data_IF_642868033608
#
_entry.id   IF_642868033608
#
_cell.length_a   1.000
_cell.length_b   1.000
_cell.length_c   1.000
_cell.angle_alpha   90.00
_cell.angle_beta   90.00
_cell.angle_gamma   90.00
#
_symmetry.space_group_name_H-M   'P 1'
#
loop_
_entity.id
_entity.type
_entity.pdbx_description
1 polymer ?
#
# COMPACT_ATOMS: atom_id res chain seq x y z
N UNK A 1 -33.24 13.70 -4.60
CA UNK A 1 -32.69 14.88 -3.44
C UNK A 1 -32.64 14.10 -2.15
N UNK A 2 -31.86 12.51 -2.23
CA UNK A 2 -31.86 12.06 -1.01
C UNK A 2 -31.21 12.69 0.30
N UNK A 3 -30.45 13.70 -0.04
CA UNK A 3 -29.43 14.24 1.00
C UNK A 3 -30.22 15.77 1.12
N UNK A 4 -31.24 15.74 1.11
CA UNK A 4 -32.33 17.04 1.69
C UNK A 4 -32.77 16.76 2.92
N UNK A 5 -32.46 17.95 3.45
CA UNK A 5 -32.85 17.85 5.25
C UNK A 5 -31.83 17.21 5.73
N UNK A 6 -30.72 16.77 5.75
CA UNK A 6 -29.71 15.91 6.25
C UNK A 6 -28.54 17.27 6.05
N UNK A 7 -27.92 17.09 8.02
CA UNK A 7 -26.50 17.66 8.00
C UNK A 7 -25.74 16.95 7.50
N UNK A 8 -24.87 17.32 6.25
CA UNK A 8 -24.10 16.42 5.78
C UNK A 8 -22.82 17.48 5.38
N UNK A 9 -21.54 16.74 6.02
CA UNK A 9 -20.41 17.23 5.90
C UNK A 9 -19.11 16.52 5.01
N UNK A 10 -18.69 17.03 4.30
CA UNK A 10 -17.13 16.54 3.36
C UNK A 10 -16.41 15.84 4.59
N UNK A 11 -15.64 15.44 4.95
CA UNK A 11 -14.68 14.93 6.15
C UNK A 11 -13.05 14.45 5.43
N UNK A 12 -12.18 14.60 6.00
CA UNK A 12 -11.44 13.28 6.31
C UNK A 12 -9.93 13.81 5.16
N UNK A 13 -9.78 12.65 4.04
CA UNK A 13 -9.29 12.91 3.41
C UNK A 13 -9.03 13.71 2.27
N UNK A 14 -10.40 14.14 1.79
CA UNK A 14 -10.97 14.86 0.31
C UNK A 14 -10.78 16.06 0.66
N UNK A 15 -11.32 16.62 1.85
CA UNK A 15 -10.93 17.82 2.80
C UNK A 15 -9.34 18.37 2.83
N UNK A 16 -8.46 17.52 3.45
CA UNK A 16 -7.15 17.69 3.49
C UNK A 16 -6.49 18.06 2.23
N UNK A 17 -7.12 17.28 1.70
CA UNK A 17 -5.65 16.89 0.06
C UNK A 17 -6.39 17.87 -0.81
N UNK A 18 -7.22 18.42 -0.93
CA UNK A 18 -8.19 19.73 -1.29
C UNK A 18 -7.03 20.60 -0.81
N UNK A 19 -7.27 21.18 0.29
CA UNK A 19 -6.18 22.17 1.20
C UNK A 19 -4.87 22.18 0.65
N UNK A 20 -4.17 21.41 1.01
CA UNK A 20 -2.62 21.30 0.22
C UNK A 20 -2.82 21.50 -1.30
N UNK A 21 -3.52 21.33 -2.15
CA UNK A 21 -3.54 21.03 -3.46
C UNK A 21 -3.56 22.89 -4.06
N UNK A 22 -4.69 23.25 -3.16
CA UNK A 22 -5.23 24.88 -3.36
C UNK A 22 -3.91 25.71 -2.82
N UNK A 23 -3.17 25.02 -1.52
CA UNK A 23 -2.01 26.10 -1.26
C UNK A 23 -0.85 25.91 -1.84
N UNK A 24 -1.16 24.64 -2.73
CA UNK A 24 0.28 24.38 -3.84
C UNK A 24 0.01 25.27 -5.22
N UNK A 25 -0.90 25.99 -5.31
CA UNK A 25 -2.04 26.92 -6.07
C UNK A 25 -1.58 25.63 -7.68
N UNK A 26 -2.10 24.26 -7.32
CA UNK A 26 -2.91 23.57 -7.97
C UNK A 26 -3.97 23.32 -8.12
N UNK A 27 -4.44 23.30 -9.17
CA UNK A 27 -5.78 22.93 -9.75
C UNK A 27 -6.43 21.69 -9.63
N UNK A 28 -6.94 21.34 -8.64
CA UNK A 28 -7.83 19.64 -7.78
C UNK A 28 -8.79 19.54 -8.45
N UNK A 29 -8.80 18.96 -9.10
CA UNK A 29 -10.19 17.44 -9.60
C UNK A 29 -9.88 16.82 -8.75
N UNK A 30 -10.97 17.20 -8.04
CA UNK A 30 -11.37 16.72 -6.19
C UNK A 30 -12.37 14.99 -6.71
N UNK A 31 -12.72 14.90 -7.89
CA UNK A 31 -13.61 14.12 -8.47
C UNK A 31 -12.87 12.71 -8.44
N UNK A 32 -11.72 12.44 -8.33
CA UNK A 32 -11.00 11.38 -8.10
C UNK A 32 -10.57 10.64 -7.06
N UNK A 33 -11.08 11.54 -5.84
CA UNK A 33 -10.71 11.29 -4.46
C UNK A 33 -11.60 10.76 -4.12
N UNK A 34 -11.73 9.64 -2.75
CA UNK A 34 -12.72 9.06 -2.33
C UNK A 34 -13.42 9.78 -1.00
N UNK A 35 -14.57 10.24 -1.08
CA UNK A 35 -15.68 11.11 -0.68
C UNK A 35 -15.71 10.81 0.35
N UNK A 36 -15.29 10.95 1.81
CA UNK A 36 -16.27 10.23 2.72
C UNK A 36 -17.24 11.89 3.81
N UNK A 37 -18.37 11.17 3.54
CA UNK A 37 -19.53 12.28 4.00
C UNK A 37 -20.04 11.72 5.91
N UNK A 38 -19.87 12.21 6.73
CA UNK A 38 -20.19 12.77 7.68
C UNK A 38 -21.84 13.30 8.09
N UNK A 39 -22.84 12.36 8.45
CA UNK A 39 -24.09 12.97 8.74
C UNK A 39 -24.54 12.87 10.42
N UNK A 40 -24.97 14.43 10.76
CA UNK A 40 -25.07 14.70 12.33
C UNK A 40 -27.06 14.51 11.93
N UNK A 41 -26.89 14.70 13.41
CA UNK A 41 -28.32 14.35 14.10
C UNK A 41 -29.61 13.47 13.06
N UNK A 42 -28.94 12.91 12.34
CA UNK A 42 -29.61 11.13 12.13
C UNK A 42 -29.30 10.15 12.42
N UNK A 43 -30.33 8.79 12.08
CA UNK A 43 -30.37 8.08 12.61
C UNK A 43 -30.08 7.06 11.36
N UNK A 44 -29.48 5.90 11.77
CA UNK A 44 -29.61 4.37 10.81
C UNK A 44 -30.89 4.27 9.47
N UNK A 45 -32.00 4.32 10.75
CA UNK A 45 -33.14 4.10 9.89
C UNK A 45 -33.64 5.56 8.42
N UNK A 46 -33.25 6.42 9.21
CA UNK A 46 -33.64 7.59 7.94
C UNK A 46 -32.71 7.52 6.98
N UNK A 47 -31.93 6.80 7.00
CA UNK A 47 -30.82 6.69 5.66
C UNK A 47 -31.59 6.02 4.99
N UNK A 48 -31.31 4.44 5.96
CA UNK A 48 -32.59 3.31 5.17
C UNK A 48 -33.60 3.63 4.00
N UNK A 49 -34.32 4.60 5.05
CA UNK A 49 -35.25 4.45 4.59
C UNK A 49 -35.64 5.46 3.06
N UNK A 50 -34.46 6.43 2.86
CA UNK A 50 -34.05 7.11 1.74
C UNK A 50 -33.00 6.13 0.67
N UNK A 51 -33.11 4.95 1.03
CA UNK A 51 -32.43 4.35 -0.04
C UNK A 51 -30.93 3.99 0.09
N UNK A 52 -30.46 4.50 0.83
CA UNK A 52 -29.15 4.46 1.15
C UNK A 52 -28.82 2.70 1.77
N UNK A 53 -27.46 1.76 1.39
CA UNK A 53 -27.31 0.99 1.77
C UNK A 53 -26.33 0.56 3.00
N UNK A 54 -26.48 0.11 4.06
CA UNK A 54 -25.53 -0.19 4.97
C UNK A 54 -24.61 -0.85 4.71
N UNK A 55 -23.54 -0.63 4.85
CA UNK A 55 -21.92 -1.76 5.11
C UNK A 55 -21.54 -1.56 6.22
N UNK A 56 -20.71 -2.90 6.44
CA UNK A 56 -20.58 -2.92 7.78
C UNK A 56 -21.37 -3.36 9.00
N UNK A 57 -21.07 -4.21 9.47
CA UNK A 57 -22.00 -4.77 11.18
C UNK A 57 -21.33 -4.00 12.33
N UNK A 58 -20.45 -3.84 12.35
CA UNK A 58 -20.01 -2.98 13.79
C UNK A 58 -19.41 -1.16 13.48
N UNK A 59 -19.62 -0.85 12.60
CA UNK A 59 -19.95 0.59 12.23
C UNK A 59 -21.00 0.79 10.85
N UNK A 60 -22.16 2.08 11.29
CA UNK A 60 -22.68 2.32 10.54
C UNK A 60 -22.07 3.19 9.59
N UNK A 61 -21.92 2.70 8.24
CA UNK A 61 -21.23 3.47 6.93
C UNK A 61 -22.51 2.75 6.28
N UNK A 62 -22.80 3.69 5.02
CA UNK A 62 -24.24 3.82 4.48
C UNK A 62 -23.52 4.21 2.76
N UNK A 63 -24.05 3.28 1.95
CA UNK A 63 -23.82 3.54 0.59
C UNK A 63 -24.65 4.82 0.22
N UNK A 64 -24.38 5.68 -0.62
CA UNK A 64 -25.03 6.29 -1.62
C UNK A 64 -25.91 5.82 -2.68
N UNK A 65 -26.88 5.48 -3.17
CA UNK A 65 -27.69 4.44 -3.94
C UNK A 65 -27.12 4.84 -5.46
N UNK A 66 -26.86 6.09 -5.74
CA UNK A 66 -26.41 6.62 -7.08
C UNK A 66 -25.03 6.78 -7.27
N UNK A 67 -24.45 7.63 -5.74
CA UNK A 67 -22.55 7.85 -6.23
C UNK A 67 -21.85 7.04 -5.77
N UNK A 68 -22.58 5.94 -4.84
CA UNK A 68 -21.59 5.27 -3.96
C UNK A 68 -20.21 5.35 -3.22
N UNK A 69 -20.44 6.55 -2.96
CA UNK A 69 -19.50 7.12 -1.48
C UNK A 69 -20.23 7.11 -0.53
N UNK A 70 -19.28 6.94 0.42
CA UNK A 70 -19.62 6.29 1.91
C UNK A 70 -19.95 7.98 2.72
N UNK A 71 -21.31 7.34 3.53
CA UNK A 71 -21.59 7.97 4.08
C UNK A 71 -21.79 7.59 5.55
N UNK A 72 -21.00 8.16 6.76
CA UNK A 72 -21.03 7.82 8.13
C UNK A 72 -22.19 8.78 9.16
N UNK A 73 -22.76 8.25 9.81
CA UNK A 73 -23.29 8.64 10.78
C UNK A 73 -22.64 9.22 12.07
N UNK A 74 -22.42 10.51 12.48
CA UNK A 74 -21.92 10.83 13.26
C UNK A 74 -21.71 10.17 14.53
N UNK A 75 -19.92 9.66 15.35
CA UNK A 75 -20.64 8.90 15.94
C UNK A 75 -19.36 9.42 17.54
N UNK A 76 -19.49 8.79 18.47
CA UNK A 76 -18.45 8.33 19.57
C UNK A 76 -17.70 7.30 19.56
N UNK A 77 -16.50 6.82 19.60
CA UNK A 77 -15.88 5.84 20.43
C UNK A 77 -15.41 5.68 21.59
N UNK A 78 -16.23 4.65 22.21
CA UNK A 78 -14.99 4.77 23.66
C UNK A 78 -14.77 3.34 23.66
N UNK A 79 -13.24 2.76 24.32
CA UNK A 79 -12.61 1.97 24.50
C UNK A 79 -12.75 1.31 25.64
N UNK A 80 -13.88 0.07 25.73
CA UNK A 80 -14.20 -1.04 26.98
C UNK A 80 -13.50 -1.77 27.27
N UNK A 81 -12.42 -2.93 26.27
CA UNK A 81 -11.47 -3.55 26.20
C UNK A 81 -10.37 -3.94 25.37
N UNK A 82 -9.49 -4.63 25.22
CA UNK A 82 -8.36 -4.75 24.17
C UNK A 82 -9.04 -5.27 22.89
N UNK A 83 -8.17 -4.62 22.22
CA UNK A 83 -8.40 -5.07 20.87
C UNK A 83 -9.23 -4.26 19.91
N UNK A 84 -9.34 -4.45 18.69
CA UNK A 84 -10.65 -3.97 17.70
C UNK A 84 -11.95 -4.23 18.08
N UNK A 85 -12.41 -4.98 18.54
CA UNK A 85 -13.91 -5.35 19.41
C UNK A 85 -14.39 -4.95 20.35
N UNK A 86 -13.16 -3.91 20.98
CA UNK A 86 -13.33 -3.52 22.55
C UNK A 86 -14.01 -2.13 22.39
N UNK A 87 -14.51 -1.32 21.55
CA UNK A 87 -15.40 -0.36 21.12
C UNK A 87 -16.26 -0.42 21.57
N UNK A 88 -17.24 0.70 22.50
CA UNK A 88 -18.86 0.70 22.62
C UNK A 88 -18.56 2.29 21.23
N UNK A 89 -19.17 1.87 20.61
CA UNK A 89 -19.45 2.75 19.35
C UNK A 89 -21.14 3.65 19.82
N UNK A 90 -20.92 4.62 20.22
CA UNK A 90 -22.32 5.91 20.07
C UNK A 90 -22.62 6.41 18.93
N UNK A 91 -23.51 5.98 18.45
CA UNK A 91 -24.11 6.69 16.70
C UNK A 91 -25.26 7.13 17.04
N UNK A 92 -25.55 7.69 17.92
CA UNK A 92 -26.85 8.31 18.49
C UNK A 92 -27.44 10.13 17.64
N UNK A 93 -28.29 9.88 17.54
CA UNK A 93 -28.64 11.78 16.70
C UNK A 93 -28.01 12.61 17.27
N UNK A 94 -27.72 12.85 19.06
CA UNK A 94 -27.43 13.88 20.04
C UNK A 94 -25.70 14.06 19.64
N UNK A 95 -24.89 13.19 18.48
CA UNK A 95 -23.52 13.51 18.81
C UNK A 95 -23.37 14.44 17.85
N UNK A 96 -22.60 15.16 18.30
CA UNK A 96 -22.27 16.58 17.11
C UNK A 96 -20.98 16.40 15.72
N UNK A 97 -20.43 17.14 15.29
CA UNK A 97 -19.81 16.94 14.28
C UNK A 97 -18.39 17.55 15.43
N UNK A 98 -18.08 18.31 16.20
CA UNK A 98 -17.18 18.48 16.49
C UNK A 98 -16.87 16.99 17.31
N UNK A 99 -17.77 16.78 18.03
CA UNK A 99 -17.35 15.15 18.72
C UNK A 99 -17.07 14.06 17.91
N UNK A 100 -17.55 13.86 16.72
CA UNK A 100 -17.10 13.23 15.11
C UNK A 100 -15.28 13.37 15.49
N UNK A 101 -14.68 14.84 14.80
CA UNK A 101 -13.75 15.35 14.35
C UNK A 101 -12.75 14.99 15.46
N UNK A 102 -13.44 15.11 17.06
CA UNK A 102 -11.84 14.59 17.78
C UNK A 102 -11.65 13.46 18.29
N UNK A 103 -12.43 12.79 17.73
CA UNK A 103 -12.17 11.16 17.75
C UNK A 103 -10.95 10.27 16.80
N UNK A 104 -10.82 11.68 15.61
CA UNK A 104 -10.07 11.32 14.45
C UNK A 104 -8.48 10.95 14.73
N UNK A 105 -8.03 10.58 13.83
CA UNK A 105 -6.04 10.49 14.46
C UNK A 105 -5.40 11.72 14.26
N UNK A 106 -5.35 12.35 13.23
CA UNK A 106 -4.65 13.42 12.86
C UNK A 106 -5.81 14.72 12.81
N UNK A 107 -4.99 16.30 13.41
CA UNK A 107 -6.05 17.28 13.29
C UNK A 107 -6.15 17.94 11.74
N UNK A 108 -5.02 17.42 10.50
CA UNK A 108 -5.58 17.69 9.07
C UNK A 108 -6.49 16.63 8.29
N UNK A 109 -6.65 15.34 9.11
CA UNK A 109 -7.91 14.94 8.61
C UNK A 109 -9.25 15.17 9.49
N UNK A 110 -9.22 15.83 10.62
CA UNK A 110 -9.79 15.95 11.72
C UNK A 110 -11.09 17.57 10.88
N UNK A 111 -10.99 18.34 10.12
CA UNK A 111 -11.56 19.35 9.00
C UNK A 111 -12.42 18.78 8.49
N UNK A 112 -14.04 19.43 8.64
CA UNK A 112 -15.28 19.16 7.59
C UNK A 112 -15.51 20.35 7.07
N UNK A 113 -15.94 19.77 5.90
CA UNK A 113 -16.90 20.94 5.16
C UNK A 113 -18.17 21.10 4.26
N UNK A 114 -18.62 21.94 5.25
CA UNK A 114 -20.58 21.86 4.84
C UNK A 114 -20.42 22.55 3.42
N UNK A 115 -21.95 21.96 3.20
CA UNK A 115 -22.57 22.06 1.81
C UNK A 115 -22.59 23.76 0.78
N UNK A 116 -22.69 24.47 2.04
CA UNK A 116 -21.81 25.90 1.70
C UNK A 116 -20.42 26.68 1.25
N UNK A 117 -19.89 25.51 1.56
CA UNK A 117 -18.08 25.22 1.32
C UNK A 117 -17.63 26.42 2.76
N UNK A 118 -18.08 26.27 3.62
CA UNK A 118 -17.45 26.65 4.85
C UNK A 118 -16.81 25.34 5.31
N UNK A 119 -15.63 26.46 5.62
CA UNK A 119 -14.70 24.95 6.71
C UNK A 119 -15.10 24.83 8.10
N UNK A 120 -15.20 23.59 8.41
CA UNK A 120 -15.26 23.42 10.28
C UNK A 120 -14.02 22.71 10.87
N UNK A 121 -13.19 23.66 11.58
CA UNK A 121 -11.65 23.03 11.71
C UNK A 121 -11.34 23.36 13.27
N UNK A 122 -12.03 22.49 14.32
CA UNK A 122 -12.30 22.83 15.56
C UNK A 122 -10.87 22.54 16.25
N UNK A 123 -9.55 21.82 15.65
CA UNK A 123 -9.05 21.33 16.12
C UNK A 123 -7.32 22.07 15.38
N UNK A 124 -7.89 22.70 14.42
CA UNK A 124 -6.37 23.88 13.76
C UNK A 124 -5.94 22.84 12.68
N UNK A 125 -6.61 21.98 12.30
CA UNK A 125 -5.94 21.27 11.06
C UNK A 125 -5.27 21.77 9.76
N UNK A 126 -5.99 23.39 9.54
CA UNK A 126 -5.51 24.34 8.78
C UNK A 126 -4.38 24.82 8.99
N UNK A 127 -4.01 25.11 9.89
CA UNK A 127 -2.75 25.44 10.18
C UNK A 127 -1.35 24.38 10.51
N UNK A 128 -2.15 23.30 10.70
CA UNK A 128 -1.12 22.05 10.84
C UNK A 128 -0.85 21.63 9.07
N UNK A 129 -1.80 21.76 8.10
CA UNK A 129 -1.57 21.85 7.01
C UNK A 129 -0.64 23.11 6.28
N UNK A 130 -0.96 24.23 6.89
CA UNK A 130 0.18 25.41 6.38
C UNK A 130 1.39 25.05 6.87
N UNK A 131 1.59 24.41 8.10
CA UNK A 131 2.90 24.04 9.06
C UNK A 131 3.59 23.05 8.58
N UNK A 132 2.31 22.06 7.33
CA UNK A 132 3.18 20.86 7.04
C UNK A 132 3.40 19.35 8.44
N UNK A 133 2.37 19.63 9.47
CA UNK A 133 2.41 18.98 10.32
C UNK A 133 1.64 17.97 10.55
N UNK A 134 2.13 16.69 10.98
CA UNK A 134 1.27 16.12 11.84
C UNK A 134 1.10 15.79 13.63
N UNK A 135 -0.08 16.33 13.21
CA UNK A 135 -0.13 16.43 14.73
C UNK A 135 -1.61 15.35 15.46
N UNK A 136 -1.25 14.71 16.47
CA UNK A 136 -2.97 14.03 17.06
C UNK A 136 -3.96 14.80 17.11
N UNK A 137 -5.42 14.78 17.27
CA UNK A 137 -6.08 15.54 17.10
C UNK A 137 -6.50 15.57 18.85
N UNK A 138 -6.72 14.71 19.63
CA UNK A 138 -6.75 14.22 20.95
C UNK A 138 -6.05 13.34 21.43
N UNK A 139 -6.75 13.16 23.10
CA UNK A 139 -5.77 11.88 24.20
C UNK A 139 -6.54 10.65 23.69
N UNK A 140 -7.75 10.84 23.11
CA UNK A 140 -8.29 9.44 22.38
C UNK A 140 -7.79 9.18 21.69
N UNK A 141 -6.64 9.32 20.81
CA UNK A 141 -5.99 8.84 19.78
C UNK A 141 -5.27 7.55 20.44
N UNK A 142 -4.57 7.54 21.87
CA UNK A 142 -4.51 6.10 21.98
C UNK A 142 -5.62 5.18 22.15
N UNK A 143 -6.31 5.17 21.81
CA UNK A 143 -7.39 4.48 21.72
C UNK A 143 -7.32 3.05 21.07
N UNK A 144 -6.82 3.71 19.36
CA UNK A 144 -6.45 2.73 18.72
C UNK A 144 -4.97 2.56 18.28
N UNK A 145 -4.67 1.13 18.71
CA UNK A 145 -2.93 1.54 18.18
C UNK A 145 -2.96 1.54 17.00
N UNK A 146 -3.41 1.06 15.40
CA UNK A 146 -3.04 1.70 14.63
C UNK A 146 -2.76 2.97 13.77
N UNK A 147 -3.04 3.85 14.74
CA UNK A 147 -2.76 5.33 14.54
C UNK A 147 -1.59 5.19 14.63
N UNK A 148 -0.62 4.65 15.50
CA UNK A 148 0.89 4.69 14.97
C UNK A 148 1.52 4.41 13.66
N UNK A 149 0.77 2.98 12.89
CA UNK A 149 1.23 2.73 11.85
C UNK A 149 0.67 3.73 10.93
N UNK A 150 -0.73 4.87 10.53
CA UNK A 150 -1.24 5.18 10.38
C UNK A 150 -0.42 6.41 10.06
N UNK A 151 0.11 7.28 11.11
CA UNK A 151 0.89 8.56 11.63
C UNK A 151 2.22 8.42 10.20
N UNK A 152 3.06 7.17 10.53
CA UNK A 152 3.84 6.77 9.71
C UNK A 152 3.70 6.93 8.14
N UNK A 153 2.29 5.90 7.46
CA UNK A 153 1.79 5.91 6.88
C UNK A 153 1.36 7.80 6.01
N UNK A 154 1.64 8.91 6.82
CA UNK A 154 0.78 9.91 6.51
C UNK A 154 2.09 10.71 6.51
N UNK A 155 3.22 10.22 7.14
CA UNK A 155 4.73 10.87 7.02
C UNK A 155 5.52 10.08 5.46
N UNK A 156 4.59 8.55 4.58
CA UNK A 156 5.69 8.67 3.73
C UNK A 156 4.11 9.25 2.83
N UNK A 157 3.42 9.53 2.44
CA UNK A 157 2.29 10.26 1.77
C UNK A 157 1.77 11.24 1.46
N UNK A 158 2.73 12.25 2.53
CA UNK A 158 2.65 13.80 2.43
C UNK A 158 3.93 14.21 2.52
N UNK A 159 4.69 14.37 1.22
CA UNK A 159 6.37 14.99 1.30
C UNK A 159 6.40 16.10 1.93
N UNK A 160 6.98 16.58 3.03
CA UNK A 160 7.83 16.80 3.61
C UNK A 160 6.76 17.85 5.03
N UNK A 161 6.01 16.38 5.35
CA UNK A 161 5.03 16.80 6.65
C UNK A 161 6.10 16.13 7.78
N UNK A 162 6.23 16.47 8.81
CA UNK A 162 7.02 15.99 9.88
C UNK A 162 5.99 15.81 11.12
N UNK A 163 6.29 14.68 11.49
CA UNK A 163 5.33 14.15 13.44
C UNK A 163 5.94 15.44 14.40
N UNK A 164 4.36 15.93 14.83
CA UNK A 164 4.70 17.24 15.52
C UNK A 164 5.22 16.31 17.00
N UNK A 165 6.42 17.40 17.60
CA UNK A 165 6.99 16.40 19.00
C UNK A 165 5.76 15.83 20.15
N UNK A 166 4.57 16.37 20.21
CA UNK A 166 3.95 16.03 21.22
C UNK A 166 2.90 14.52 20.80
N UNK A 167 3.00 14.68 19.55
CA UNK A 167 2.70 13.62 18.68
C UNK A 167 3.77 12.61 18.45
N UNK A 168 5.08 12.46 18.62
CA UNK A 168 6.29 11.91 18.57
C UNK A 168 6.65 10.71 19.96
N UNK A 169 6.33 12.07 20.82
CA UNK A 169 6.02 11.42 22.74
C UNK A 169 5.36 10.40 22.55
N UNK A 170 4.10 10.77 22.31
CA UNK A 170 2.56 9.98 22.33
C UNK A 170 2.68 8.77 21.69
N UNK A 171 2.99 8.37 20.65
CA UNK A 171 3.85 7.47 19.32
C UNK A 171 4.50 6.28 20.51
N UNK A 172 5.63 7.49 21.31
CA UNK A 172 6.74 6.37 21.75
C UNK A 172 6.12 5.69 22.94
N UNK A 173 5.49 6.20 24.01
CA UNK A 173 4.68 5.61 25.13
C UNK A 173 3.62 4.49 24.71
N UNK A 174 2.82 4.94 23.44
CA UNK A 174 2.08 3.40 22.66
C UNK A 174 3.63 2.24 22.49
N UNK A 175 4.51 2.54 21.75
CA UNK A 175 4.95 1.50 21.57
C UNK A 175 5.94 0.96 22.98
N UNK A 176 5.91 1.53 23.84
CA UNK A 176 7.03 1.34 24.74
C UNK A 176 5.83 0.20 25.81
N UNK A 177 4.62 1.07 25.71
CA UNK A 177 3.55 0.44 26.39
C UNK A 177 2.78 -1.01 25.60
N UNK A 178 3.53 -1.35 24.70
CA UNK A 178 3.52 -2.78 23.86
C UNK A 178 2.25 -2.80 23.34
N UNK A 179 1.61 -1.26 22.96
CA UNK A 179 0.08 -1.31 22.36
C UNK A 179 0.23 -2.37 21.28
N UNK A 180 0.79 -1.88 20.10
CA UNK A 180 1.06 -2.38 19.25
C UNK A 180 0.55 -4.38 18.97
N UNK A 181 1.35 -4.59 19.90
CA UNK A 181 1.25 -6.44 20.12
C UNK A 181 -0.53 -6.22 20.14
N UNK A 182 -1.38 -5.80 19.90
CA UNK A 182 -3.02 -6.45 19.99
C UNK A 182 -3.86 -5.98 18.52
N UNK A 183 -3.09 -5.65 17.71
CA UNK A 183 -3.38 -5.45 16.52
C UNK A 183 -3.20 -6.74 15.78
N UNK A 184 -4.48 -6.51 14.54
CA UNK A 184 -4.24 -7.56 13.79
C UNK A 184 -3.73 -7.33 12.62
N UNK A 185 -3.07 -8.68 12.11
CA UNK A 185 -1.77 -8.86 10.69
C UNK A 185 -2.42 -8.09 9.52
N UNK A 186 -3.51 -8.33 9.61
CA UNK A 186 -4.47 -7.81 8.25
C UNK A 186 -4.72 -6.03 8.26
N UNK A 187 -4.89 -5.24 9.72
CA UNK A 187 -4.77 -3.75 9.70
C UNK A 187 -3.24 -3.20 9.60
N UNK A 188 -2.29 -4.22 9.91
CA UNK A 188 -0.58 -3.80 10.25
C UNK A 188 -0.61 -3.53 8.29
N UNK A 189 -1.16 -5.05 8.00
CA UNK A 189 -0.97 -5.15 6.52
C UNK A 189 -1.06 -3.83 5.39
N UNK A 190 -2.44 -3.59 5.65
CA UNK A 190 -3.07 -2.55 5.07
C UNK A 190 -2.32 -1.22 4.79
N UNK A 191 -1.97 -0.94 6.40
CA UNK A 191 -0.78 0.26 6.26
C UNK A 191 0.38 0.63 5.54
N UNK A 192 0.80 -0.78 5.82
CA UNK A 192 2.22 -1.42 5.51
C UNK A 192 2.46 -0.94 3.58
N UNK A 193 1.26 -1.90 3.02
CA UNK A 193 1.17 -2.01 1.83
C UNK A 193 0.87 -0.33 1.11
N UNK A 194 -0.21 0.74 1.99
CA UNK A 194 -0.37 1.65 1.33
C UNK A 194 1.16 2.87 1.77
N UNK A 195 1.93 2.16 2.77
CA UNK A 195 3.12 3.06 2.98
C UNK A 195 4.03 2.99 1.43
N UNK A 196 4.21 1.80 1.62
CA UNK A 196 5.12 1.28 0.29
C UNK A 196 4.62 1.61 -1.32
N UNK A 197 3.19 1.99 -1.58
CA UNK A 197 2.77 2.96 -2.60
C UNK A 197 3.36 4.55 -2.35
N UNK A 198 3.50 4.70 -1.15
CA UNK A 198 3.70 6.17 -1.28
C UNK A 198 4.87 6.89 -2.17
N UNK A 199 4.92 8.19 -2.24
CA UNK A 199 5.64 8.63 -2.70
C UNK A 199 6.83 8.73 -1.96
N UNK A 200 7.12 8.33 -0.80
CA UNK A 200 8.49 8.24 0.20
C UNK A 200 8.30 7.50 1.40
N UNK A 201 7.97 6.40 0.76
CA UNK A 201 8.10 4.97 1.49
C UNK A 201 8.78 4.94 2.55
N UNK A 202 10.11 5.56 2.66
CA UNK A 202 11.42 5.71 3.79
C UNK A 202 10.65 5.59 4.61
N UNK A 203 9.74 6.90 5.03
CA UNK A 203 9.77 7.75 5.99
C UNK A 203 8.46 6.73 7.14
N UNK A 204 7.68 6.22 6.61
CA UNK A 204 6.80 5.35 7.18
C UNK A 204 7.82 4.53 8.00
N UNK A 205 9.18 4.01 7.51
CA UNK A 205 9.76 3.38 8.29
C UNK A 205 10.81 3.99 9.36
N UNK A 206 11.09 5.08 9.31
CA UNK A 206 11.79 6.10 9.70
C UNK A 206 10.93 6.19 11.10
N UNK A 207 9.87 7.02 11.03
CA UNK A 207 8.57 7.48 11.95
C UNK A 207 8.63 6.27 12.90
N UNK A 208 8.39 4.92 12.27
CA UNK A 208 8.12 3.85 13.54
C UNK A 208 9.69 3.51 14.02
N UNK A 209 10.45 3.85 13.46
CA UNK A 209 12.10 3.74 13.97
C UNK A 209 12.15 4.50 15.38
N UNK A 210 11.82 5.73 15.17
CA UNK A 210 12.24 7.07 15.88
C UNK A 210 11.07 6.76 17.35
N UNK A 211 10.33 5.78 17.18
CA UNK A 211 9.07 5.99 18.32
C UNK A 211 9.14 4.40 18.81
N UNK A 212 10.14 3.31 18.35
CA UNK A 212 10.06 2.02 18.55
C UNK A 212 9.21 1.27 18.04
N UNK A 213 8.69 1.81 16.86
CA UNK A 213 7.60 0.87 16.73
C UNK A 213 7.71 0.07 15.67
N UNK A 214 9.09 -0.50 15.14
CA UNK A 214 9.23 -1.67 14.36
C UNK A 214 9.46 -3.39 14.95
N UNK A 215 9.66 -2.67 16.22
CA UNK A 215 9.98 -4.43 17.26
C UNK A 215 8.88 -5.50 16.95
N UNK A 216 7.58 -5.23 16.88
CA UNK A 216 6.51 -5.80 17.26
C UNK A 216 5.90 -6.31 15.60
N UNK A 217 6.16 -5.52 14.63
CA UNK A 217 5.45 -6.05 13.30
C UNK A 217 6.63 -5.98 12.24
N UNK A 218 8.02 -5.26 12.40
CA UNK A 218 8.61 -5.14 11.45
C UNK A 218 10.20 -5.45 12.04
N UNK A 219 10.60 -6.00 12.60
CA UNK A 219 11.76 -5.97 13.29
C UNK A 219 13.08 -6.19 12.28
N UNK A 220 12.70 -6.90 10.91
CA UNK A 220 13.88 -7.10 9.91
C UNK A 220 13.48 -5.75 9.43
N UNK A 221 12.76 -5.05 9.76
CA UNK A 221 13.07 -3.52 8.72
C UNK A 221 14.09 -2.59 9.60
N UNK A 222 14.72 -2.70 10.96
CA UNK A 222 14.89 -2.22 11.97
C UNK A 222 16.45 -1.45 11.64
N UNK A 223 17.00 -1.87 11.00
CA UNK A 223 18.47 -1.41 10.23
C UNK A 223 18.81 -1.16 8.70
N UNK A 224 17.58 -1.10 8.29
CA UNK A 224 18.04 -1.59 6.29
C UNK A 224 17.88 -0.24 6.07
N UNK A 225 18.77 0.54 5.02
CA UNK A 225 19.28 1.55 3.80
C UNK A 225 17.58 1.69 2.87
N UNK A 226 16.75 2.20 3.39
CA UNK A 226 15.46 2.41 2.71
C UNK A 226 14.95 3.52 1.90
N UNK A 227 15.68 4.16 1.78
CA UNK A 227 16.08 5.56 1.16
C UNK A 227 16.07 5.44 -0.36
N UNK A 228 16.42 4.42 -0.65
CA UNK A 228 16.38 4.26 -2.60
C UNK A 228 14.84 3.90 -3.09
N UNK A 229 14.21 3.20 -1.98
CA UNK A 229 13.05 2.92 -1.97
C UNK A 229 11.97 3.59 -3.38
N UNK A 230 11.76 5.18 -2.68
CA UNK A 230 10.98 6.10 -3.26
C UNK A 230 11.67 6.57 -4.63
N UNK A 231 12.72 5.98 -5.18
CA UNK A 231 13.47 5.63 -6.60
C UNK A 231 12.77 4.75 -7.90
N UNK A 232 11.87 3.87 -7.25
CA UNK A 232 11.02 3.32 -8.01
C UNK A 232 9.73 3.47 -8.35
N UNK A 233 8.77 3.23 -8.87
CA UNK A 233 7.23 3.34 -9.44
C UNK A 233 7.08 2.99 -8.05
N UNK A 234 5.98 3.52 -7.63
CA UNK A 234 4.77 3.53 -6.20
C UNK A 234 3.76 2.03 -6.78
N UNK A 235 4.62 0.86 -6.88
CA UNK A 235 3.92 -0.19 -6.61
C UNK A 235 4.58 -0.69 -5.65
N UNK A 236 3.35 -1.30 -5.26
CA UNK A 236 4.10 -1.66 -3.65
C UNK A 236 4.56 -3.12 -3.79
N UNK A 237 4.03 -3.80 -4.54
CA UNK A 237 4.61 -4.94 -4.87
C UNK A 237 6.28 -5.39 -5.13
N UNK A 238 6.81 -3.92 -5.86
CA UNK A 238 8.00 -3.63 -6.50
C UNK A 238 8.62 -3.34 -5.29
N UNK A 239 8.38 -2.42 -4.67
CA UNK A 239 9.08 -1.83 -3.46
C UNK A 239 8.89 -2.82 -2.44
N UNK A 240 8.31 -3.76 -2.15
CA UNK A 240 8.24 -5.05 -1.19
C UNK A 240 9.30 -5.94 -1.43
N UNK A 241 8.97 -6.16 -2.82
CA UNK A 241 10.78 -6.69 -3.62
C UNK A 241 11.80 -5.93 -3.49
N UNK A 242 11.74 -4.81 -3.29
CA UNK A 242 13.50 -4.48 -3.36
C UNK A 242 13.46 -4.17 -1.69
N UNK A 243 12.58 -4.08 -0.83
CA UNK A 243 13.36 -4.42 0.67
C UNK A 243 14.88 -5.49 0.58
N UNK A 244 15.57 -4.54 1.52
CA UNK A 244 16.97 -5.06 1.22
C UNK A 244 16.99 -6.21 2.40
N UNK A 245 16.36 -7.25 2.27
CA UNK A 245 15.60 -8.70 3.33
C UNK A 245 16.23 -9.90 2.24
N UNK A 246 17.01 -10.51 2.88
CA UNK A 246 17.42 -12.15 2.89
C UNK A 246 16.22 -12.98 2.94
N UNK A 247 15.95 -14.25 2.12
CA UNK A 247 15.08 -15.21 2.10
C UNK A 247 14.11 -15.37 3.82
N UNK A 248 14.70 -15.70 4.80
CA UNK A 248 14.13 -16.11 6.03
C UNK A 248 14.06 -14.94 6.43
N UNK A 249 14.53 -13.74 6.45
CA UNK A 249 13.47 -12.55 6.77
C UNK A 249 12.11 -12.07 5.79
N UNK A 250 12.13 -12.14 4.42
CA UNK A 250 10.99 -12.19 4.06
C UNK A 250 10.02 -13.61 4.25
N UNK A 251 10.38 -14.88 4.44
CA UNK A 251 9.33 -15.42 5.16
C UNK A 251 8.75 -15.24 6.23
N UNK A 252 9.49 -14.44 7.46
CA UNK A 252 9.02 -14.56 8.75
C UNK A 252 8.29 -13.63 8.74
N UNK A 253 8.72 -11.84 7.93
CA UNK A 253 7.69 -10.97 7.65
C UNK A 253 6.32 -11.21 6.86
N UNK A 254 6.43 -12.07 5.96
CA UNK A 254 5.10 -12.08 5.37
C UNK A 254 4.00 -13.55 6.32
N UNK A 255 4.53 -14.19 7.10
CA UNK A 255 4.18 -15.13 7.48
C UNK A 255 3.36 -13.92 8.94
N UNK A 256 4.16 -13.03 9.36
CA UNK A 256 3.69 -12.42 10.28
C UNK A 256 2.90 -11.57 9.86
N UNK A 257 2.34 -10.76 8.45
CA UNK A 257 1.60 -9.99 8.48
C UNK A 257 0.63 -10.64 7.53
N UNK A 258 0.66 -11.78 7.06
CA UNK A 258 -0.74 -12.16 6.74
C UNK A 258 -0.02 -12.12 4.75
N UNK A 259 1.26 -11.77 4.13
CA UNK A 259 1.45 -11.25 3.53
C UNK A 259 0.42 -12.10 2.15
N UNK A 260 0.17 -11.43 0.97
CA UNK A 260 0.11 -12.21 -0.33
C UNK A 260 1.11 -13.01 -0.63
N UNK A 261 1.06 -14.33 -1.22
CA UNK A 261 1.86 -15.29 -2.02
C UNK A 261 2.79 -14.52 -2.82
N UNK A 262 2.04 -13.58 -4.14
CA UNK A 262 2.51 -12.28 -5.02
C UNK A 262 4.09 -11.46 -4.60
N UNK A 263 3.85 -10.85 -3.05
CA UNK A 263 4.97 -10.26 -2.29
C UNK A 263 5.98 -11.23 -2.06
N UNK A 264 5.49 -12.42 -1.58
CA UNK A 264 6.74 -12.85 -1.27
C UNK A 264 7.32 -13.87 -2.79
N UNK A 265 6.72 -14.02 -4.14
CA UNK A 265 7.36 -14.51 -5.21
C UNK A 265 8.59 -13.17 -5.75
N UNK A 266 7.73 -12.35 -5.30
CA UNK A 266 8.53 -11.16 -6.05
C UNK A 266 9.95 -10.51 -5.45
N UNK A 267 9.96 -11.23 -4.19
CA UNK A 267 11.23 -11.17 -3.81
C UNK A 267 11.79 -12.45 -3.72
N UNK A 268 11.49 -13.40 -3.92
CA UNK A 268 12.71 -14.21 -4.32
C UNK A 268 12.50 -14.53 -5.22
N UNK A 269 11.90 -14.02 -6.57
CA UNK A 269 12.41 -13.62 -8.27
C UNK A 269 13.63 -12.97 -7.89
N UNK A 270 13.58 -11.58 -7.48
CA UNK A 270 14.45 -10.24 -7.46
C UNK A 270 15.70 -11.43 -6.70
N UNK A 271 16.06 -11.72 -5.30
CA UNK A 271 17.04 -12.32 -4.89
C UNK A 271 17.44 -13.76 -6.35
N UNK A 272 16.74 -14.34 -6.56
CA UNK A 272 17.16 -15.13 -7.67
C UNK A 272 17.95 -14.94 -8.97
N UNK A 273 16.99 -13.95 -9.80
CA UNK A 273 17.32 -13.62 -10.51
C UNK A 273 17.49 -12.23 -11.22
N UNK A 274 17.90 -11.22 -10.57
CA UNK A 274 17.77 -9.77 -10.71
C UNK A 274 19.44 -9.95 -11.10
N UNK A 275 20.16 -10.12 -10.58
CA UNK A 275 21.76 -10.47 -10.78
C UNK A 275 22.29 -11.09 -12.33
N UNK A 276 21.15 -12.08 -12.63
CA UNK A 276 21.48 -12.87 -13.52
C UNK A 276 21.00 -11.67 -14.83
N UNK A 277 20.07 -11.19 -15.07
CA UNK A 277 19.59 -9.95 -16.40
C UNK A 277 20.59 -8.78 -15.97
N UNK A 278 21.38 -8.35 -14.86
CA UNK A 278 22.29 -7.69 -14.58
C UNK A 278 23.28 -7.46 -15.52
N UNK A 279 23.94 -8.61 -15.83
CA UNK A 279 24.69 -9.12 -16.83
C UNK A 279 24.13 -9.06 -18.53
N UNK A 280 22.89 -8.67 -18.91
CA UNK A 280 22.52 -8.67 -19.81
C UNK A 280 23.65 -7.84 -20.63
N UNK A 281 23.88 -8.46 -22.04
CA UNK A 281 23.65 -9.80 -22.65
C UNK A 281 24.87 -11.22 -22.40
N UNK A 282 25.68 -10.81 -21.66
CA UNK A 282 26.70 -11.78 -21.19
C UNK A 282 26.11 -12.97 -20.32
N UNK A 283 24.92 -12.79 -20.25
CA UNK A 283 24.20 -14.29 -19.32
C UNK A 283 24.86 -15.76 -20.20
N UNK A 284 24.54 -16.78 -18.97
CA UNK A 284 24.78 -18.30 -19.78
C UNK A 284 23.43 -18.34 -20.08
N UNK A 285 22.99 -18.96 -21.33
CA UNK A 285 21.82 -19.38 -22.02
C UNK A 285 21.47 -20.51 -21.02
N UNK A 286 22.36 -21.61 -20.74
CA UNK A 286 21.44 -21.86 -19.63
C UNK A 286 20.84 -21.54 -18.55
N UNK A 287 21.48 -20.32 -17.66
CA UNK A 287 21.30 -20.15 -16.59
C UNK A 287 19.56 -19.48 -17.54
N UNK A 288 19.94 -18.59 -18.00
CA UNK A 288 18.48 -17.54 -18.27
C UNK A 288 17.28 -18.58 -18.87
N UNK A 289 17.67 -19.72 -19.87
CA UNK A 289 16.53 -20.57 -19.52
C UNK A 289 15.81 -21.26 -18.47
N UNK A 290 16.62 -21.51 -17.50
CA UNK A 290 15.61 -21.91 -16.34
C UNK A 290 15.60 -21.24 -15.60
N UNK A 291 15.82 -20.25 -15.52
CA UNK A 291 15.38 -19.05 -15.08
C UNK A 291 13.81 -18.35 -15.36
N UNK A 292 14.11 -18.17 -17.19
CA UNK A 292 12.90 -18.24 -17.75
C UNK A 292 11.87 -19.16 -17.61
N UNK A 293 11.84 -20.49 -17.27
CA UNK A 293 11.17 -21.78 -17.52
C UNK A 293 10.55 -21.29 -15.31
N UNK A 294 10.96 -21.31 -14.51
CA UNK A 294 11.14 -20.63 -13.45
C UNK A 294 9.68 -19.29 -12.82
N UNK A 295 10.62 -18.36 -13.98
CA UNK A 295 9.54 -17.21 -14.02
C UNK A 295 8.13 -17.55 -14.42
N UNK A 296 8.02 -18.58 -15.39
CA UNK A 296 6.89 -19.06 -16.34
C UNK A 296 6.92 -17.80 -17.43
N UNK A 297 7.68 -17.41 -17.86
CA UNK A 297 8.13 -16.04 -18.93
C UNK A 297 7.32 -16.81 -20.19
N UNK A 298 7.69 -17.60 -20.73
CA UNK A 298 7.48 -18.64 -21.46
C UNK A 298 5.76 -18.92 -22.15
N UNK A 299 4.86 -18.68 -20.84
CA UNK A 299 3.51 -18.51 -20.70
C UNK A 299 2.78 -17.43 -20.56
N UNK A 300 3.22 -16.62 -19.08
CA UNK A 300 3.06 -15.54 -18.97
C UNK A 300 4.47 -14.43 -18.45
N UNK A 301 4.30 -13.66 -19.05
CA UNK A 301 5.43 -12.43 -18.72
C UNK A 301 5.74 -11.47 -17.33
N UNK A 302 4.28 -11.59 -16.81
CA UNK A 302 4.40 -10.69 -15.77
C UNK A 302 5.52 -10.86 -14.76
N UNK A 303 6.08 -11.72 -14.09
CA UNK A 303 6.58 -11.90 -13.38
C UNK A 303 8.77 -11.54 -14.06
N UNK A 304 8.07 -11.67 -15.06
CA UNK A 304 10.00 -11.20 -15.44
C UNK A 304 9.40 -9.78 -15.91
N UNK A 305 8.46 -9.30 -16.70
CA UNK A 305 8.37 -7.68 -16.24
C UNK A 305 8.63 -7.13 -15.21
N UNK A 306 8.05 -7.52 -14.11
CA UNK A 306 8.21 -7.21 -12.43
C UNK A 306 9.60 -7.08 -11.87
N UNK A 307 10.00 -8.05 -12.86
CA UNK A 307 12.03 -8.43 -12.15
C UNK A 307 12.70 -7.15 -13.18
N UNK A 308 12.35 -7.11 -14.31
CA UNK A 308 12.79 -6.26 -14.94
C UNK A 308 12.45 -4.37 -14.61
N UNK A 309 11.59 -4.36 -14.00
CA UNK A 309 11.20 -2.97 -13.12
C UNK A 309 11.58 -3.03 -12.08
N UNK A 310 12.41 -4.22 -11.22
CA UNK A 310 13.52 -3.50 -10.08
C UNK A 310 14.50 -3.35 -10.45
N UNK A 311 14.97 -3.21 -11.54
CA UNK A 311 16.57 -2.75 -12.01
C UNK A 311 16.76 -1.08 -11.66
N UNK A 312 18.00 -1.05 -11.58
CA UNK A 312 18.48 0.29 -10.91
C UNK A 312 17.95 1.18 -12.11
N UNK A 313 18.68 0.52 -13.54
CA UNK A 313 19.50 0.95 -14.56
C UNK A 313 17.90 1.21 -16.35
N UNK A 314 17.42 1.82 -15.86
CA UNK A 314 16.63 2.60 -16.68
C UNK A 314 16.92 1.86 -18.35
N UNK A 315 18.28 2.27 -18.76
CA UNK A 315 18.80 2.13 -20.36
C UNK A 315 18.98 0.18 -20.10
N UNK A 316 19.61 -0.24 -19.13
CA UNK A 316 19.58 -1.63 -19.17
C UNK A 316 18.35 -2.37 -19.57
N UNK A 317 17.19 -1.64 -18.75
CA UNK A 317 15.97 -2.58 -18.64
C UNK A 317 15.20 -2.48 -20.01
N UNK A 318 15.39 -1.41 -20.67
CA UNK A 318 14.88 -1.15 -21.93
C UNK A 318 15.27 -1.47 -23.25
N UNK A 319 16.82 -2.30 -23.09
CA UNK A 319 17.32 -3.15 -23.73
C UNK A 319 16.75 -4.05 -23.27
N UNK A 320 17.00 -4.86 -22.10
CA UNK A 320 16.60 -5.92 -22.04
C UNK A 320 15.03 -6.09 -22.70
N UNK A 321 13.94 -5.53 -21.92
CA UNK A 321 12.70 -5.44 -23.00
C UNK A 321 12.82 -5.24 -24.31
N UNK A 322 13.67 -4.50 -25.26
CA UNK A 322 13.74 -4.51 -26.56
C UNK A 322 13.86 -6.12 -26.96
N UNK A 323 15.05 -6.56 -26.58
CA UNK A 323 15.81 -7.53 -27.46
C UNK A 323 15.54 -9.11 -26.38
N UNK A 324 15.02 -9.33 -25.35
CA UNK A 324 14.82 -10.19 -24.49
C UNK A 324 13.26 -10.57 -24.81
N UNK A 325 12.17 -9.79 -24.67
CA UNK A 325 10.65 -9.95 -24.79
C UNK A 325 10.13 -10.53 -26.30
N UNK A 326 10.99 -9.94 -27.31
CA UNK A 326 10.76 -10.49 -28.69
C UNK A 326 11.59 -11.92 -29.24
N UNK A 327 12.35 -12.34 -28.06
CA UNK A 327 12.95 -13.52 -28.11
C UNK A 327 12.39 -15.09 -27.67
N UNK A 328 11.67 -14.33 -26.65
CA UNK A 328 10.21 -15.25 -25.92
C UNK A 328 9.88 -15.70 -26.82
N UNK A 329 9.27 -15.33 -27.90
CA UNK A 329 8.23 -15.54 -28.85
C UNK A 329 8.87 -16.26 -29.58
N UNK A 330 9.49 -16.33 -30.10
CA UNK A 330 10.62 -17.14 -30.95
C UNK A 330 10.75 -18.34 -30.02
N UNK A 331 11.12 -18.43 -28.79
CA UNK A 331 11.83 -19.43 -28.30
C UNK A 331 10.70 -20.40 -28.37
N UNK A 332 9.33 -20.08 -27.72
CA UNK A 332 7.92 -20.59 -27.81
C UNK A 332 7.75 -21.47 -28.95
N UNK A 333 8.51 -20.73 -30.46
CA UNK A 333 8.13 -21.29 -31.71
C UNK A 333 8.89 -22.82 -31.43
N UNK A 334 10.39 -22.70 -30.47
CA UNK A 334 10.84 -23.88 -31.00
C UNK A 334 10.59 -25.32 -30.32
N UNK A 335 10.76 -26.00 -31.36
CA UNK A 335 10.13 -27.75 -31.40
C UNK A 335 11.27 -28.40 -32.05
N UNK A 336 11.26 -29.56 -31.51
CA UNK A 336 12.57 -30.68 -31.87
C UNK A 336 12.07 -31.30 -32.81
N UNK A 337 13.21 -31.31 -33.76
CA UNK A 337 13.37 -31.80 -35.37
C UNK A 337 12.67 -32.96 -35.40
N UNK A 338 11.70 -33.56 -36.17
CA UNK A 338 10.63 -34.19 -36.93
C UNK A 338 11.29 -36.11 -35.98
N UNK A 339 12.41 -36.16 -36.28
CA UNK A 339 13.21 -37.13 -36.75
C UNK A 339 13.93 -37.52 -34.99
N UNK A 340 13.65 -36.36 -34.06
CA UNK A 340 14.57 -36.69 -32.97
C UNK A 340 13.01 -36.45 -32.10
N UNK A 341 12.31 -35.93 -32.31
CA UNK A 341 11.00 -36.18 -31.89
C UNK A 341 10.48 -36.85 -31.85
N UNK A 342 9.93 -37.92 -32.56
CA UNK A 342 9.88 -39.30 -33.16
C UNK A 342 10.38 -40.48 -32.16
N UNK A 343 11.32 -40.37 -31.95
CA UNK A 343 12.09 -41.23 -30.90
C UNK A 343 12.34 -41.20 -29.40
N UNK A 344 11.98 -39.52 -29.13
CA UNK A 344 11.95 -39.56 -27.88
C UNK A 344 10.54 -39.63 -27.18
N UNK A 345 10.52 -39.84 -25.74
CA UNK A 345 8.91 -39.71 -24.95
C UNK A 345 9.40 -39.39 -23.05
N UNK A 346 8.70 -38.71 -22.79
CA UNK A 346 8.46 -38.57 -21.51
C UNK A 346 9.67 -37.71 -21.12
N UNK A 347 10.34 -37.39 -20.34
CA UNK A 347 11.93 -36.83 -19.38
C UNK A 347 12.82 -36.75 -20.71
N UNK A 348 12.82 -37.87 -21.65
CA UNK A 348 14.16 -37.18 -22.89
C UNK A 348 13.33 -36.12 -23.58
N UNK A 349 12.17 -36.29 -23.64
CA UNK A 349 11.76 -35.18 -24.70
C UNK A 349 11.79 -33.71 -24.27
N UNK A 350 11.44 -33.68 -22.94
CA UNK A 350 11.84 -32.66 -22.39
C UNK A 350 13.41 -32.01 -22.25
N UNK A 351 14.57 -32.55 -22.02
CA UNK A 351 16.02 -32.72 -22.32
C UNK A 351 16.38 -32.44 -23.45
N UNK A 352 15.54 -32.94 -24.54
CA UNK A 352 16.33 -32.47 -25.65
C UNK A 352 15.79 -31.13 -26.24
N UNK A 353 14.86 -30.55 -26.48
CA UNK A 353 13.74 -29.64 -26.39
C UNK A 353 14.86 -28.76 -25.33
N UNK A 354 15.30 -28.68 -24.11
CA UNK A 354 15.76 -27.78 -23.31
C UNK A 354 16.96 -27.58 -24.08
N UNK A 355 18.04 -28.81 -24.72
CA UNK A 355 19.12 -28.27 -25.33
C UNK A 355 19.36 -27.50 -26.48
N UNK A 356 17.84 -28.14 -27.62
CA UNK A 356 17.75 -26.86 -28.76
C UNK A 356 17.19 -25.38 -28.23
N UNK A 357 16.80 -25.24 -27.18
CA UNK A 357 16.29 -24.23 -26.80
C UNK A 357 17.45 -23.25 -26.25
N UNK A 358 18.65 -23.92 -25.06
CA UNK A 358 19.99 -23.52 -25.18
C UNK A 358 20.74 -23.06 -26.25
N UNK A 359 20.65 -23.77 -27.15
CA UNK A 359 21.46 -23.63 -28.53
C UNK A 359 20.91 -22.45 -28.97
N UNK A 360 19.74 -22.43 -29.52
CA UNK A 360 18.93 -21.00 -29.89
C UNK A 360 19.34 -19.26 -28.70
N UNK A 361 19.05 -19.69 -27.85
CA UNK A 361 19.64 -18.89 -27.03
C UNK A 361 21.04 -18.95 -27.11
N UNK A 362 22.01 -19.04 -26.96
CA UNK A 362 23.44 -18.82 -27.55
C UNK A 362 23.51 -18.26 -28.81
N UNK A 363 22.97 -18.74 -29.91
CA UNK A 363 23.23 -18.13 -31.29
C UNK A 363 22.97 -16.69 -30.99
N UNK A 364 21.35 -16.63 -30.10
CA UNK A 364 21.04 -14.79 -30.42
C UNK A 364 21.49 -14.14 -29.16
N UNK A 365 22.52 -14.57 -28.26
CA UNK A 365 22.69 -13.77 -27.43
C UNK A 365 24.36 -13.37 -27.89
N UNK A 366 24.39 -14.11 -28.66
CA UNK A 366 26.48 -13.97 -29.34
C UNK A 366 26.38 -12.96 -30.70
N UNK A 367 24.60 -13.03 -30.93
CA UNK A 367 24.43 -11.49 -32.14
C UNK A 367 24.28 -10.87 -31.56
N UNK A 368 23.99 -10.16 -30.05
CA UNK A 368 23.78 -9.09 -29.40
C UNK A 368 25.02 -8.14 -29.21
#
# INVERSE_FOLDING_TARGET
MLTKDLDIYLVGGAVRDRLIAERAGQDTDVSTSDRDWVVVGATAQQLLDRGFAQIGKDFPVFLHPDSKEEYALARTERKRGSGHKGFDVDANSGVTLTEDLSRRDLTINAIAQGADGQLIDPHGGEADIAARCLRHVSDAFVEDPLRVFRVARFAAQLPGFEVAPETQVLLTNMCDGRELVTLSAERVWQEFVKALAAPEPHRFFEVLQSCHGLSDWLPECSALPLDRLALHRPDPLARFALLPLNADDVQALAERLLAPKAFVQAAMDRMSYLSLLSDWPRVDATALLRALEQLKALHDTQRLVLLMQLMDSPALRQRIEGELLPMLDDLKAVVLPADRAATLMGPGFGEALMEVRVQYLDERLAAL
#
